data_IF_392194006914
#
_entry.id   IF_392194006914
#
_cell.length_a   1.000
_cell.length_b   1.000
_cell.length_c   1.000
_cell.angle_alpha   90.00
_cell.angle_beta   90.00
_cell.angle_gamma   90.00
#
_symmetry.space_group_name_H-M   'P 1'
#
loop_
_entity.id
_entity.type
_entity.pdbx_description
1 polymer ?
#
# COMPACT_ATOMS: atom_id res chain seq x y z
N UNK A 1 43.98 17.45 -6.81
CA UNK A 1 43.48 15.70 -6.83
C UNK A 1 42.94 14.99 -5.46
N UNK A 2 44.02 15.41 -4.31
CA UNK A 2 43.50 14.68 -3.25
C UNK A 2 41.60 14.75 -2.93
N UNK A 3 41.14 16.34 -3.23
CA UNK A 3 39.79 16.63 -3.04
C UNK A 3 39.18 16.04 -4.01
N UNK A 4 39.90 16.12 -5.65
CA UNK A 4 38.36 14.94 -6.60
C UNK A 4 38.35 13.73 -6.53
N UNK A 5 40.14 13.26 -5.79
CA UNK A 5 39.74 11.56 -5.72
C UNK A 5 38.33 11.70 -4.18
N UNK A 6 38.43 12.09 -2.99
CA UNK A 6 37.48 12.58 -2.36
C UNK A 6 36.11 12.23 -2.77
N UNK A 7 35.68 13.29 -3.19
CA UNK A 7 34.45 13.57 -4.14
C UNK A 7 33.89 12.36 -4.66
N UNK A 8 34.78 11.96 -5.45
CA UNK A 8 34.40 10.33 -6.24
C UNK A 8 34.03 9.60 -5.65
N UNK A 9 35.09 9.44 -4.89
CA UNK A 9 34.83 7.96 -3.71
C UNK A 9 33.78 8.46 -3.14
N UNK A 10 33.27 9.63 -2.64
CA UNK A 10 31.72 9.82 -1.84
C UNK A 10 30.82 9.59 -2.43
N UNK A 11 30.82 10.18 -3.64
CA UNK A 11 29.80 9.90 -5.08
C UNK A 11 29.54 8.26 -4.96
N UNK A 12 30.65 7.65 -5.28
CA UNK A 12 30.75 6.14 -5.39
C UNK A 12 29.94 5.38 -4.22
N UNK A 13 30.52 5.37 -3.21
CA UNK A 13 29.81 4.95 -1.64
C UNK A 13 28.15 5.66 -1.57
N UNK A 14 27.98 7.00 -2.34
CA UNK A 14 26.43 6.65 -1.83
C UNK A 14 25.62 6.53 -2.81
N UNK A 15 26.21 6.30 -4.46
CA UNK A 15 25.56 5.35 -5.30
C UNK A 15 25.34 3.82 -4.86
N UNK A 16 26.48 3.11 -4.25
CA UNK A 16 26.62 1.99 -3.71
C UNK A 16 24.92 1.81 -2.64
N UNK A 17 25.31 2.72 -1.60
CA UNK A 17 24.36 2.79 -0.39
C UNK A 17 22.73 3.11 -1.15
N UNK A 18 22.32 4.45 -2.13
CA UNK A 18 21.84 4.34 -2.64
C UNK A 18 20.95 2.81 -2.83
N UNK A 19 21.71 2.53 -3.99
CA UNK A 19 21.60 1.09 -4.70
C UNK A 19 21.28 0.24 -3.86
N UNK A 20 21.69 -0.02 -2.67
CA UNK A 20 21.49 -1.41 -1.45
C UNK A 20 20.16 -1.05 -1.01
N UNK A 21 19.78 0.62 -0.61
CA UNK A 21 18.69 0.89 0.11
C UNK A 21 17.34 0.60 -0.88
N UNK A 22 17.48 1.00 -2.24
CA UNK A 22 16.42 1.37 -3.24
C UNK A 22 16.07 -0.10 -3.47
N UNK A 23 17.16 -1.30 -3.95
CA UNK A 23 16.78 -2.37 -4.40
C UNK A 23 15.48 -3.18 -3.92
N UNK A 24 16.20 -3.53 -2.78
CA UNK A 24 14.91 -4.06 -2.06
C UNK A 24 13.49 -3.83 -1.76
N UNK A 25 13.06 -2.40 -2.19
CA UNK A 25 11.56 -1.87 -2.79
C UNK A 25 10.96 -2.33 -3.77
N UNK A 26 11.66 -2.70 -4.99
CA UNK A 26 11.60 -2.94 -6.08
C UNK A 26 11.70 -4.38 -6.25
N UNK A 27 12.61 -5.72 -5.93
CA UNK A 27 12.67 -6.84 -5.81
C UNK A 27 12.02 -7.82 -4.64
N UNK A 28 12.02 -6.97 -3.43
CA UNK A 28 11.30 -7.61 -2.64
C UNK A 28 9.68 -7.82 -2.53
N UNK A 29 9.02 -8.54 -3.38
CA UNK A 29 7.79 -8.41 -4.04
C UNK A 29 6.94 -8.56 -2.29
N UNK A 30 6.08 -7.86 -2.27
CA UNK A 30 4.93 -7.72 -1.11
C UNK A 30 4.32 -9.67 -0.91
N UNK A 31 4.82 -9.98 0.32
CA UNK A 31 4.49 -11.56 0.72
C UNK A 31 3.07 -11.62 0.86
N UNK A 32 2.33 -10.84 1.34
CA UNK A 32 0.84 -11.04 1.32
C UNK A 32 -0.05 -11.47 0.27
N UNK A 33 0.65 -11.48 -0.84
CA UNK A 33 -0.20 -12.08 -1.86
C UNK A 33 0.19 -13.41 -2.20
N UNK A 34 -0.69 -14.20 -2.95
CA UNK A 34 -0.26 -15.43 -3.28
C UNK A 34 0.61 -15.43 -4.54
N UNK A 35 1.50 -16.50 -4.56
CA UNK A 35 2.56 -16.61 -5.79
C UNK A 35 1.26 -16.89 -7.06
N UNK A 36 1.99 -16.64 -7.95
CA UNK A 36 1.39 -17.33 -9.42
C UNK A 36 0.13 -16.72 -9.87
N UNK A 37 -0.23 -15.34 -9.83
CA UNK A 37 -0.95 -13.98 -10.24
C UNK A 37 -0.44 -13.43 -11.30
N UNK A 38 -1.84 -12.98 -12.21
CA UNK A 38 -1.03 -12.18 -13.49
C UNK A 38 -1.94 -10.76 -12.96
N UNK A 39 -1.59 -9.88 -12.93
CA UNK A 39 -2.32 -8.23 -12.88
C UNK A 39 -2.55 -8.06 -14.55
N UNK A 40 -3.76 -7.89 -14.55
CA UNK A 40 -4.44 -7.01 -15.93
C UNK A 40 -5.11 -5.66 -15.45
N UNK A 41 -4.29 -4.61 -16.32
CA UNK A 41 -4.68 -3.27 -16.19
C UNK A 41 -5.20 -2.98 -17.39
N UNK A 42 -5.92 -1.87 -17.37
CA UNK A 42 -6.84 -1.35 -18.65
C UNK A 42 -5.90 0.09 -19.28
N UNK A 43 -5.35 -0.28 -19.80
CA UNK A 43 -4.74 0.99 -21.01
C UNK A 43 -5.38 1.74 -21.45
N UNK A 44 -5.16 2.95 -20.89
CA UNK A 44 -6.17 4.36 -21.39
C UNK A 44 -5.18 5.42 -21.73
N UNK A 45 -5.38 5.74 -23.23
CA UNK A 45 -4.90 6.94 -23.74
C UNK A 45 -5.15 8.18 -23.24
N UNK A 46 -3.98 8.71 -23.12
CA UNK A 46 -4.41 10.45 -22.58
C UNK A 46 -5.38 11.14 -23.14
N UNK A 47 -5.77 11.32 -24.05
CA UNK A 47 -6.93 11.59 -24.89
C UNK A 47 -8.08 10.93 -24.56
N UNK A 48 -8.19 9.40 -24.68
CA UNK A 48 -9.28 8.91 -23.78
C UNK A 48 -9.45 9.14 -22.41
N UNK A 49 -8.90 9.25 -21.73
CA UNK A 49 -9.22 10.05 -20.07
C UNK A 49 -9.81 11.53 -19.79
N UNK A 50 -9.66 12.19 -21.01
CA UNK A 50 -10.15 13.52 -21.47
C UNK A 50 -11.39 13.22 -22.04
N UNK A 51 -11.79 12.11 -22.54
CA UNK A 51 -13.22 11.57 -23.71
C UNK A 51 -13.84 10.86 -22.50
N UNK A 52 -13.34 11.24 -21.11
CA UNK A 52 -14.47 10.40 -20.62
C UNK A 52 -14.94 8.90 -20.29
N UNK A 53 -13.39 7.93 -21.48
CA UNK A 53 -13.67 6.82 -21.43
C UNK A 53 -12.98 6.59 -20.01
N UNK A 54 -14.18 5.03 -19.18
CA UNK A 54 -13.72 4.23 -18.25
C UNK A 54 -12.54 3.83 -18.02
N UNK A 55 -12.04 3.80 -17.19
CA UNK A 55 -10.53 3.38 -17.26
C UNK A 55 -11.03 2.00 -16.48
N UNK A 56 -12.41 1.30 -16.09
CA UNK A 56 -12.41 0.04 -15.35
C UNK A 56 -12.82 -1.14 -16.32
N UNK A 57 -13.07 -2.39 -15.67
CA UNK A 57 -13.02 -3.21 -16.87
C UNK A 57 -14.80 -3.63 -16.76
N UNK A 58 -15.49 -3.95 -17.97
CA UNK A 58 -16.76 -4.13 -17.74
C UNK A 58 -17.08 -5.68 -17.73
N UNK A 59 -18.25 -5.95 -17.24
CA UNK A 59 -19.10 -7.26 -17.07
C UNK A 59 -18.52 -8.40 -18.33
N UNK A 60 -18.45 -7.86 -19.17
CA UNK A 60 -18.02 -8.81 -20.68
C UNK A 60 -16.33 -8.91 -20.93
N UNK A 61 -15.33 -7.98 -20.34
CA UNK A 61 -14.32 -8.22 -20.27
C UNK A 61 -13.72 -8.81 -19.39
N UNK A 62 -14.85 -8.91 -18.19
CA UNK A 62 -14.18 -9.93 -17.40
C UNK A 62 -14.96 -11.00 -17.70
N UNK A 63 -15.62 -11.02 -18.42
CA UNK A 63 -16.20 -12.15 -19.04
C UNK A 63 -15.33 -13.54 -19.87
N UNK A 64 -15.19 -11.90 -20.81
CA UNK A 64 -14.03 -12.76 -21.83
C UNK A 64 -12.60 -12.90 -20.99
N UNK A 65 -12.27 -12.59 -20.27
CA UNK A 65 -10.72 -13.17 -19.46
C UNK A 65 -11.11 -13.96 -18.75
N UNK A 66 -12.25 -14.96 -18.02
CA UNK A 66 -12.70 -15.99 -17.55
C UNK A 66 -12.78 -16.81 -18.81
N UNK A 67 -12.98 -16.79 -20.40
CA UNK A 67 -12.64 -18.04 -21.09
C UNK A 67 -11.25 -18.10 -21.39
N UNK A 68 -10.55 -17.25 -21.06
CA UNK A 68 -8.95 -17.76 -21.66
C UNK A 68 -8.69 -18.84 -20.83
N UNK A 69 -7.91 -19.87 -21.74
CA UNK A 69 -7.25 -20.63 -21.09
C UNK A 69 -6.21 -21.12 -20.21
N UNK A 70 -5.67 -19.65 -20.00
CA UNK A 70 -4.42 -19.81 -18.77
C UNK A 70 -5.70 -18.67 -17.92
N UNK A 71 -6.72 -18.58 -17.97
CA UNK A 71 -7.26 -18.34 -16.25
C UNK A 71 -7.93 -19.28 -16.00
N UNK A 72 -7.21 -19.73 -14.33
CA UNK A 72 -7.86 -20.57 -13.38
C UNK A 72 -9.08 -19.55 -12.39
N UNK A 73 -8.92 -18.18 -12.22
CA UNK A 73 -9.68 -17.78 -11.55
C UNK A 73 -9.69 -15.92 -11.70
N UNK A 74 -10.32 -15.47 -11.65
CA UNK A 74 -10.10 -13.84 -11.44
C UNK A 74 -10.92 -13.26 -10.14
N UNK A 75 -9.88 -12.04 -10.07
CA UNK A 75 -10.14 -11.09 -8.58
C UNK A 75 -10.67 -9.89 -9.43
N UNK A 76 -11.14 -8.78 -8.69
CA UNK A 76 -11.26 -7.66 -8.88
C UNK A 76 -10.83 -6.99 -8.06
N UNK A 77 -10.19 -5.94 -8.20
CA UNK A 77 -9.56 -4.91 -7.41
C UNK A 77 -10.83 -3.63 -7.18
N UNK A 78 -10.62 -3.49 -5.97
CA UNK A 78 -12.25 -2.45 -5.90
C UNK A 78 -11.68 -1.58 -5.14
N UNK A 79 -11.68 -0.63 -5.74
CA UNK A 79 -11.08 0.69 -5.23
C UNK A 79 -12.22 1.48 -3.95
N UNK A 80 -11.74 1.47 -2.31
CA UNK A 80 -12.82 2.48 -2.19
C UNK A 80 -13.72 3.13 -2.37
N UNK A 81 -15.06 3.40 -2.19
CA UNK A 81 -15.78 4.59 -2.89
C UNK A 81 -16.05 5.76 -1.90
N UNK A 82 -15.21 5.53 -0.65
CA UNK A 82 -15.42 6.36 0.36
C UNK A 82 -13.90 6.90 0.94
N UNK A 83 -13.54 8.39 1.36
CA UNK A 83 -12.28 8.73 1.75
C UNK A 83 -11.99 7.97 3.13
N UNK A 84 -11.02 7.61 2.98
CA UNK A 84 -10.27 6.85 4.56
C UNK A 84 -9.06 7.83 4.74
N UNK A 85 -8.69 8.15 6.08
CA UNK A 85 -7.73 8.68 6.56
C UNK A 85 -7.99 8.07 7.68
N UNK A 86 -6.75 7.85 7.74
CA UNK A 86 -5.26 6.61 8.74
C UNK A 86 -5.01 8.07 9.99
N UNK A 87 -5.00 8.05 11.18
CA UNK A 87 -4.39 9.13 12.12
C UNK A 87 -3.76 7.50 13.28
N UNK A 88 -2.31 8.11 13.42
CA UNK A 88 -1.25 7.65 14.42
C UNK A 88 -1.39 8.79 15.11
N UNK A 89 -1.38 8.16 16.58
CA UNK A 89 -1.47 8.80 17.90
C UNK A 89 -0.39 8.33 18.41
N UNK A 90 0.73 9.02 18.79
CA UNK A 90 1.66 8.41 19.74
C UNK A 90 1.51 9.43 21.00
N UNK A 91 0.69 9.36 22.28
CA UNK A 91 0.59 10.40 23.09
C UNK A 91 1.92 10.84 23.77
N UNK A 92 2.39 10.22 23.95
CA UNK A 92 3.53 10.00 24.75
C UNK A 92 4.45 10.82 24.78
N UNK A 93 4.34 10.96 22.94
CA UNK A 93 5.76 11.28 22.23
C UNK A 93 5.49 12.87 21.54
N UNK A 94 4.17 13.01 21.82
CA UNK A 94 3.10 14.23 21.19
C UNK A 94 3.31 14.43 19.89
N UNK A 95 2.91 13.20 18.95
CA UNK A 95 2.89 12.57 17.69
C UNK A 95 1.67 12.29 17.21
N UNK A 96 1.29 13.39 16.58
CA UNK A 96 -0.19 13.14 15.62
C UNK A 96 0.27 12.93 14.17
N UNK A 97 -0.01 12.05 13.60
CA UNK A 97 -0.20 11.92 11.71
C UNK A 97 -1.06 11.84 11.39
N UNK A 98 -1.64 11.83 10.65
CA UNK A 98 -3.07 12.05 9.80
C UNK A 98 -2.53 11.85 8.33
N UNK A 99 -2.81 10.46 7.59
CA UNK A 99 -2.89 10.69 6.24
C UNK A 99 -4.22 10.24 5.51
N UNK A 100 -4.53 10.55 4.28
CA UNK A 100 -5.15 9.79 3.22
C UNK A 100 -4.77 8.63 3.32
N UNK A 101 -5.73 7.62 2.74
CA UNK A 101 -5.05 6.21 2.64
C UNK A 101 -5.86 6.09 1.49
N UNK A 102 -5.62 4.97 0.52
CA UNK A 102 -6.74 4.54 -0.89
C UNK A 102 -6.36 2.76 -0.34
N UNK A 103 -7.61 2.31 -0.22
CA UNK A 103 -8.05 1.10 0.21
C UNK A 103 -8.55 0.28 -0.91
N UNK A 104 -7.87 -0.63 -1.02
CA UNK A 104 -9.09 -1.81 -2.28
C UNK A 104 -9.17 -3.34 -1.60
N UNK A 105 -9.93 -3.73 -2.26
CA UNK A 105 -10.96 -4.80 -1.94
C UNK A 105 -10.18 -5.81 -2.96
N UNK A 106 -9.47 -6.69 -2.48
CA UNK A 106 -8.93 -7.61 -2.83
C UNK A 106 -9.72 -9.38 -2.23
N UNK A 107 -10.27 -9.93 -3.74
CA UNK A 107 -10.72 -11.64 -2.87
C UNK A 107 -9.92 -12.45 -2.26
N UNK A 108 -9.97 -12.71 -1.26
CA UNK A 108 -9.54 -13.97 -0.13
C UNK A 108 -8.75 -14.83 -0.36
N UNK A 109 -8.98 -15.56 -2.01
CA UNK A 109 -8.48 -16.28 -2.60
C UNK A 109 -7.14 -15.78 -2.96
N UNK A 110 -7.09 -14.66 -3.55
CA UNK A 110 -5.67 -14.03 -3.77
C UNK A 110 -4.84 -13.68 -2.93
N UNK A 111 -5.06 -13.59 -1.47
CA UNK A 111 -4.31 -13.30 -0.24
C UNK A 111 -3.80 -14.67 0.58
N UNK A 112 -2.04 -14.79 0.76
CA UNK A 112 -1.41 -15.09 1.29
C UNK A 112 -1.21 -15.09 3.01
N UNK A 113 -2.47 -14.95 3.40
CA UNK A 113 -2.27 -14.78 4.50
C UNK A 113 -3.29 -15.20 5.64
N UNK A 114 -2.68 -15.51 7.11
CA UNK A 114 -3.91 -16.15 8.15
C UNK A 114 -4.94 -15.57 8.24
N UNK A 115 -6.26 -15.82 7.50
CA UNK A 115 -7.64 -15.33 7.83
C UNK A 115 -8.38 -15.18 9.14
N UNK A 116 -7.62 -16.22 10.05
CA UNK A 116 -8.47 -16.38 11.66
C UNK A 116 -8.69 -14.83 12.03
N UNK A 117 -7.69 -14.00 12.31
CA UNK A 117 -7.69 -13.13 12.46
C UNK A 117 -8.65 -11.25 12.11
N UNK A 118 -9.15 -12.18 10.19
CA UNK A 118 -9.31 -11.47 9.32
C UNK A 118 -11.07 -10.91 9.62
N UNK A 119 -11.36 -10.51 10.47
CA UNK A 119 -13.10 -10.18 10.77
C UNK A 119 -13.38 -9.02 11.23
N UNK A 120 -14.14 -7.89 10.88
CA UNK A 120 -14.42 -7.29 11.51
C UNK A 120 -15.19 -7.10 12.90
N UNK A 121 -14.86 -6.70 13.75
CA UNK A 121 -15.31 -6.73 15.48
C UNK A 121 -16.34 -5.25 15.43
N UNK A 122 -17.64 -5.61 15.53
CA UNK A 122 -18.30 -4.86 15.07
C UNK A 122 -18.56 -3.99 16.70
N UNK A 123 -18.40 -4.78 18.03
CA UNK A 123 -18.35 -4.34 19.53
C UNK A 123 -17.24 -3.68 19.98
N UNK A 124 -16.19 -3.47 19.08
CA UNK A 124 -14.76 -2.90 19.14
C UNK A 124 -14.64 -2.16 18.20
N UNK A 125 -15.75 -2.11 17.07
CA UNK A 125 -15.27 -1.42 16.02
C UNK A 125 -14.02 -1.25 15.38
N UNK A 126 -13.11 -2.63 15.45
CA UNK A 126 -11.94 -3.07 14.79
C UNK A 126 -12.06 -3.26 13.62
N UNK A 127 -11.19 -2.82 12.71
CA UNK A 127 -11.14 -3.63 11.35
C UNK A 127 -9.56 -4.06 11.08
N UNK A 128 -9.29 -5.19 10.58
CA UNK A 128 -8.07 -5.58 10.17
C UNK A 128 -7.73 -5.00 8.93
N UNK A 129 -6.69 -4.55 9.00
CA UNK A 129 -6.17 -3.79 7.74
C UNK A 129 -4.86 -4.30 7.13
N UNK A 130 -4.10 -4.74 6.27
CA UNK A 130 -3.44 -5.09 5.63
C UNK A 130 -2.60 -3.86 5.12
N UNK A 131 -1.49 -3.60 5.87
CA UNK A 131 -0.16 -2.38 5.03
C UNK A 131 1.05 -3.13 4.42
N UNK A 132 0.85 -3.06 3.18
CA UNK A 132 2.08 -3.74 2.40
C UNK A 132 3.57 -3.13 2.74
N UNK A 133 4.68 -4.04 2.84
CA UNK A 133 6.27 -3.56 3.64
C UNK A 133 6.55 -2.37 3.00
N UNK A 134 6.22 -2.01 2.04
CA UNK A 134 6.96 -0.81 0.89
C UNK A 134 6.16 0.79 1.19
N UNK A 135 5.11 0.43 2.23
CA UNK A 135 4.31 1.82 3.14
C UNK A 135 5.49 1.60 4.46
N UNK A 136 5.68 0.69 5.45
CA UNK A 136 7.19 0.87 5.67
C UNK A 136 8.40 1.33 5.37
N UNK A 137 9.12 0.85 4.67
CA UNK A 137 9.88 1.44 3.77
C UNK A 137 9.55 2.64 3.62
N UNK A 138 8.78 3.50 2.93
CA UNK A 138 8.41 4.95 2.99
C UNK A 138 8.51 5.47 3.80
N UNK A 139 7.56 5.31 4.82
CA UNK A 139 8.24 5.77 6.25
C UNK A 139 9.16 5.70 7.00
N UNK A 140 9.95 4.85 7.08
CA UNK A 140 11.12 5.08 7.53
C UNK A 140 12.02 5.79 6.70
N UNK A 141 12.27 5.58 5.27
CA UNK A 141 13.22 6.22 4.49
C UNK A 141 12.69 7.98 4.06
N UNK A 142 11.38 7.92 3.79
CA UNK A 142 11.21 9.09 3.37
C UNK A 142 10.82 9.73 4.52
N UNK A 143 10.04 9.83 5.25
CA UNK A 143 8.70 10.44 6.01
C UNK A 143 9.77 10.32 7.29
N UNK A 144 10.22 10.05 8.32
CA UNK A 144 10.62 9.12 9.36
C UNK A 144 11.52 10.12 9.78
N UNK A 145 13.05 9.79 8.86
CA UNK A 145 14.21 10.67 8.74
C UNK A 145 13.96 12.23 8.44
N UNK A 146 12.78 12.69 7.17
CA UNK A 146 13.16 13.84 7.14
C UNK A 146 12.57 14.68 8.38
N UNK A 147 12.10 13.74 9.07
CA UNK A 147 11.09 14.69 10.23
C UNK A 147 11.25 14.40 11.79
N UNK A 148 13.19 13.55 11.96
CA UNK A 148 13.38 13.37 13.19
C UNK A 148 12.83 12.17 13.92
N UNK A 149 11.79 11.26 13.35
CA UNK A 149 10.76 10.46 14.09
C UNK A 149 11.21 9.47 13.94
N UNK A 150 11.15 8.31 15.10
CA UNK A 150 11.44 6.71 15.22
C UNK A 150 10.96 6.16 14.18
N UNK A 151 12.75 4.72 13.68
CA UNK A 151 11.72 4.54 12.62
C UNK A 151 11.26 3.20 13.25
N UNK A 152 9.94 2.96 12.41
CA UNK A 152 9.12 1.13 12.48
C UNK A 152 9.64 0.15 12.39
N UNK A 153 9.33 -0.63 13.16
CA UNK A 153 9.68 -2.40 12.74
C UNK A 153 8.54 -3.21 12.22
N UNK A 154 8.82 -3.87 11.66
CA UNK A 154 7.50 -4.71 11.34
C UNK A 154 6.60 -4.99 12.37
N UNK A 155 7.21 -5.88 13.73
CA UNK A 155 6.79 -6.14 15.01
C UNK A 155 6.40 -4.80 15.45
N UNK A 156 6.54 -3.85 15.74
CA UNK A 156 5.83 -2.74 16.07
C UNK A 156 4.74 -2.28 15.47
N UNK A 157 5.14 -2.60 14.18
CA UNK A 157 3.91 -1.52 12.87
C UNK A 157 2.21 -2.99 13.31
N UNK A 158 3.06 -3.97 13.90
CA UNK A 158 1.82 -5.05 14.03
C UNK A 158 1.39 -4.70 15.03
N UNK A 159 1.41 -4.10 15.93
CA UNK A 159 1.00 -3.62 17.55
C UNK A 159 0.44 -2.30 17.46
N UNK A 160 0.74 -1.61 16.43
CA UNK A 160 0.11 -0.06 16.58
C UNK A 160 -1.37 -0.22 15.67
N UNK A 161 -2.08 0.48 16.83
CA UNK A 161 -3.52 0.58 16.76
C UNK A 161 -3.54 2.20 15.64
N UNK A 162 -4.37 2.12 14.85
CA UNK A 162 -4.13 3.25 13.72
C UNK A 162 -6.18 3.59 14.00
N UNK A 163 -6.09 5.20 14.31
CA UNK A 163 -7.83 5.47 14.14
C UNK A 163 -7.81 5.81 12.65
N UNK A 164 -9.05 5.29 12.59
CA UNK A 164 -9.18 4.98 11.19
C UNK A 164 -10.88 5.61 10.70
N UNK A 165 -10.54 6.91 10.05
CA UNK A 165 -12.14 7.68 9.48
C UNK A 165 -12.35 7.50 8.62
N UNK A 166 -13.57 6.94 8.38
CA UNK A 166 -14.27 6.33 6.86
C UNK A 166 -15.34 8.03 6.78
N UNK A 167 -15.44 8.11 5.40
CA UNK A 167 -15.93 9.81 5.22
C UNK A 167 -16.84 9.26 4.29
N UNK A 168 -18.11 8.91 3.52
CA UNK A 168 -18.93 8.68 2.36
C UNK A 168 -20.47 8.97 2.72
N UNK A 169 -20.86 9.43 1.98
CA UNK A 169 -22.52 9.61 1.82
C UNK A 169 -22.59 10.58 3.05
N UNK A 170 -22.21 11.45 3.29
CA UNK A 170 -22.38 12.80 4.53
C UNK A 170 -22.44 11.66 6.04
N UNK A 171 -21.51 10.76 6.06
CA UNK A 171 -21.54 10.26 7.02
C UNK A 171 -19.85 10.31 7.85
N UNK A 172 -19.67 10.45 8.77
CA UNK A 172 -18.19 10.08 9.34
C UNK A 172 -18.62 8.91 10.40
N UNK A 173 -17.51 8.09 10.07
CA UNK A 173 -17.73 6.68 10.75
C UNK A 173 -16.36 6.48 11.34
N UNK A 174 -15.82 6.34 12.94
CA UNK A 174 -14.30 5.94 12.73
C UNK A 174 -14.47 4.45 13.70
N UNK A 175 -12.92 4.05 13.40
CA UNK A 175 -12.51 2.93 13.98
C UNK A 175 -11.43 2.49 13.98
N UNK A 176 -10.76 1.65 14.67
CA UNK A 176 -9.34 1.31 15.39
C UNK A 176 -8.89 -0.19 14.68
#
# INVERSE_FOLDING_TARGET
FFLANLFGMMIVLLSVQFYKDIIPIFTEGDSFMKKDFIIATKKISTLGSFAGKNNTFSAEDIADLKKQSFTKTIGAFTPSQFKVSAGLGMQEAGIHLSTDMFFESVPDEFVDIKLDKWHFDEATHTIPIIIPRNYLNLYNFGFAQSRSLPKLSEGLMSLIQMDIMMRGNGRVEQYK
#
